data_IF_250265000045
#
_entry.id   IF_250265000045
#
_cell.length_a   1.000
_cell.length_b   1.000
_cell.length_c   1.000
_cell.angle_alpha   90.00
_cell.angle_beta   90.00
_cell.angle_gamma   90.00
#
_symmetry.space_group_name_H-M   'P 1'
#
loop_
_entity.id
_entity.type
_entity.pdbx_description
1 polymer ?
#
# COMPACT_ATOMS: atom_id res chain seq x y z
N UNK A 1 -16.62 -0.64 -3.04
CA UNK A 1 -15.41 -1.95 -3.44
C UNK A 1 -13.98 -1.10 -4.03
N UNK A 2 -12.99 -0.78 -3.90
CA UNK A 2 -11.66 -0.98 -4.44
C UNK A 2 -11.54 -1.70 -5.41
N UNK A 3 -10.39 -1.21 -6.33
CA UNK A 3 -9.66 -2.50 -6.92
C UNK A 3 -7.96 -1.89 -7.37
N UNK A 4 -7.48 -3.04 -8.17
CA UNK A 4 -5.83 -2.45 -8.83
C UNK A 4 -6.29 -0.72 -9.40
N UNK A 5 -7.13 -1.02 -10.21
CA UNK A 5 -7.00 0.28 -11.05
C UNK A 5 -7.06 1.51 -10.43
N UNK A 6 -7.86 1.61 -9.11
CA UNK A 6 -8.04 2.62 -8.40
C UNK A 6 -6.68 2.85 -7.39
N UNK A 7 -5.88 1.97 -7.08
CA UNK A 7 -4.42 2.25 -6.59
C UNK A 7 -3.59 2.84 -7.83
N UNK A 8 -3.69 1.85 -9.20
CA UNK A 8 -2.57 2.81 -9.53
C UNK A 8 -2.95 4.02 -10.34
N UNK A 9 -4.41 4.91 -10.36
CA UNK A 9 -5.18 5.99 -10.35
C UNK A 9 -4.63 7.02 -9.19
N UNK A 10 -4.90 6.01 -8.00
CA UNK A 10 -4.56 7.65 -7.07
C UNK A 10 -2.76 7.24 -6.18
N UNK A 11 -2.32 6.40 -6.51
CA UNK A 11 -0.96 6.77 -6.65
C UNK A 11 -0.13 7.38 -7.64
N UNK A 12 -0.46 7.10 -9.13
CA UNK A 12 0.14 7.66 -10.24
C UNK A 12 0.14 9.27 -10.08
N UNK A 13 -1.08 9.66 -9.25
CA UNK A 13 -1.62 10.93 -8.80
C UNK A 13 -0.54 11.86 -8.17
N UNK A 14 -0.19 11.27 -7.15
CA UNK A 14 0.77 11.83 -6.46
C UNK A 14 2.40 12.38 -6.46
N UNK A 15 2.48 13.28 -5.89
CA UNK A 15 4.03 13.60 -6.77
C UNK A 15 5.18 13.02 -6.44
N UNK A 16 6.00 13.10 -7.59
CA UNK A 16 7.43 12.12 -7.06
C UNK A 16 7.43 10.60 -7.73
N UNK A 17 5.98 10.48 -7.56
CA UNK A 17 5.67 9.06 -7.52
C UNK A 17 6.26 8.36 -8.91
N UNK A 18 6.24 7.14 -8.79
CA UNK A 18 7.16 5.98 -9.77
C UNK A 18 6.61 5.10 -9.98
N UNK A 19 6.24 4.22 -10.66
CA UNK A 19 6.24 2.90 -11.07
C UNK A 19 7.03 1.72 -11.24
N UNK A 20 7.17 1.05 -10.60
CA UNK A 20 8.34 -0.21 -10.80
C UNK A 20 7.71 -1.28 -11.94
N UNK A 21 8.37 -1.61 -12.73
CA UNK A 21 7.46 -2.53 -13.54
C UNK A 21 7.88 -4.10 -12.82
N UNK A 22 6.81 -4.46 -12.44
CA UNK A 22 6.50 -5.39 -12.05
C UNK A 22 5.11 -6.58 -12.62
N UNK A 23 4.75 -7.68 -12.18
CA UNK A 23 3.66 -8.74 -12.64
C UNK A 23 2.46 -8.19 -12.30
N UNK A 24 2.15 -6.83 -11.17
CA UNK A 24 1.11 -6.31 -10.52
C UNK A 24 1.47 -5.00 -10.65
N UNK A 25 1.74 -4.40 -8.93
CA UNK A 25 2.13 -2.80 -9.21
C UNK A 25 2.54 -2.20 -8.23
N UNK A 26 3.98 -1.42 -8.15
CA UNK A 26 4.56 -1.42 -7.19
C UNK A 26 4.68 0.47 -7.57
N UNK A 27 4.11 0.93 -6.37
CA UNK A 27 4.80 2.53 -6.35
C UNK A 27 5.55 3.13 -5.53
N UNK A 28 6.43 3.65 -5.81
CA UNK A 28 7.63 4.42 -4.70
C UNK A 28 7.61 6.15 -5.11
N UNK A 29 8.12 6.00 -3.82
CA UNK A 29 8.49 8.06 -4.25
C UNK A 29 10.20 8.15 -2.96
N UNK A 30 10.87 9.10 -3.72
CA UNK A 30 12.37 8.89 -3.47
C UNK A 30 12.49 7.17 -3.39
N UNK A 31 12.51 6.19 -4.10
CA UNK A 31 12.79 5.17 -4.09
C UNK A 31 12.55 4.19 -2.60
N UNK A 32 11.32 4.62 -2.22
CA UNK A 32 10.93 4.28 -0.83
C UNK A 32 9.15 3.09 -1.57
N UNK A 33 9.33 1.83 -1.61
CA UNK A 33 8.00 1.72 -1.44
C UNK A 33 6.67 1.77 -0.82
N UNK A 34 5.51 2.70 -0.88
CA UNK A 34 4.77 2.54 0.00
C UNK A 34 3.40 2.17 -0.20
N UNK A 35 3.26 1.29 -1.74
CA UNK A 35 1.66 0.44 -1.82
C UNK A 35 2.28 -0.25 -3.08
N UNK A 36 2.42 -1.88 -3.22
CA UNK A 36 2.29 -2.77 -4.19
C UNK A 36 1.58 -4.04 -3.65
N UNK A 37 1.59 -4.58 -4.74
CA UNK A 37 0.70 -5.61 -5.20
C UNK A 37 1.19 -6.99 -4.17
N UNK A 38 0.43 -7.58 -3.61
CA UNK A 38 0.84 -8.61 -2.41
C UNK A 38 1.95 -10.58 -3.25
N UNK A 39 2.72 -10.17 -3.07
CA UNK A 39 3.66 -11.56 -3.77
C UNK A 39 3.34 -12.81 -2.68
N UNK A 40 1.92 -13.06 -2.66
CA UNK A 40 1.53 -14.25 -2.06
C UNK A 40 2.47 -15.68 -2.16
N UNK A 41 2.84 -16.05 -1.01
CA UNK A 41 3.98 -17.41 -0.93
C UNK A 41 2.85 -18.33 -1.40
N UNK A 42 3.86 -19.54 -2.31
CA UNK A 42 2.97 -20.63 -2.66
C UNK A 42 4.41 -21.90 -2.11
N UNK A 43 4.22 -22.89 -1.14
CA UNK A 43 4.79 -23.96 -1.05
C UNK A 43 4.92 -24.47 -1.79
N UNK A 44 6.67 -24.82 -2.29
CA UNK A 44 7.19 -25.72 -3.86
C UNK A 44 6.50 -25.25 -4.83
N UNK A 45 6.51 -23.26 -4.87
CA UNK A 45 6.43 -23.38 -6.04
C UNK A 45 6.78 -21.50 -6.24
N UNK A 46 6.56 -20.63 -7.22
CA UNK A 46 6.84 -19.38 -7.10
C UNK A 46 5.66 -18.64 -6.60
N UNK A 47 5.88 -17.61 -6.13
CA UNK A 47 5.23 -16.80 -5.48
C UNK A 47 3.64 -16.17 -6.79
N UNK A 48 2.79 -15.73 -6.01
CA UNK A 48 1.55 -15.55 -7.18
C UNK A 48 1.21 -13.93 -6.43
N UNK A 49 1.72 -13.35 -7.91
CA UNK A 49 1.30 -11.80 -7.47
C UNK A 49 -0.22 -11.05 -7.65
N UNK A 50 -0.75 -11.04 -6.29
CA UNK A 50 -2.00 -10.75 -6.16
C UNK A 50 -2.53 -9.42 -6.14
N UNK A 51 -3.23 -9.28 -6.99
CA UNK A 51 -4.03 -7.30 -7.56
C UNK A 51 -5.04 -7.48 -6.74
N UNK A 52 -5.35 -8.12 -6.04
CA UNK A 52 -6.70 -7.95 -5.55
C UNK A 52 -6.30 -7.47 -3.75
N UNK A 53 -5.37 -7.38 -3.48
CA UNK A 53 -4.36 -7.43 -1.95
C UNK A 53 -3.25 -6.33 -2.28
N UNK A 54 -3.22 -5.15 -1.77
CA UNK A 54 -2.23 -4.27 -1.30
C UNK A 54 -1.81 -4.51 -0.37
N UNK A 55 0.05 -4.46 -0.34
CA UNK A 55 0.91 -4.21 0.65
C UNK A 55 1.01 -2.90 1.28
N UNK A 56 0.53 -2.70 1.94
CA UNK A 56 0.52 -1.05 2.17
C UNK A 56 1.62 -0.18 3.55
N UNK A 57 2.53 0.59 3.22
CA UNK A 57 3.25 1.47 4.55
C UNK A 57 1.97 2.10 5.35
N UNK A 58 2.73 1.84 6.62
CA UNK A 58 1.94 2.40 7.74
C UNK A 58 2.69 2.71 8.70
N UNK A 59 3.99 2.52 8.95
CA UNK A 59 4.73 3.92 9.57
C UNK A 59 5.02 3.17 11.02
N UNK A 60 4.03 2.41 11.42
CA UNK A 60 4.96 1.77 12.48
C UNK A 60 4.10 0.83 13.30
N UNK A 61 4.84 -0.13 13.92
CA UNK A 61 4.11 -1.96 14.41
C UNK A 61 2.66 -0.99 15.37
N UNK A 62 2.53 -0.09 15.96
CA UNK A 62 1.12 -0.30 16.72
C UNK A 62 0.01 0.41 15.42
N UNK A 63 0.67 1.28 14.36
CA UNK A 63 -0.52 1.28 13.69
C UNK A 63 -0.90 0.07 12.87
N UNK A 64 -0.21 -0.76 12.72
CA UNK A 64 -0.20 -1.63 12.01
C UNK A 64 -0.70 -3.13 12.94
N UNK A 65 -1.12 -3.05 13.96
CA UNK A 65 -1.61 -3.89 15.05
C UNK A 65 -3.10 -3.71 15.33
N UNK A 66 -2.79 -1.73 15.37
CA UNK A 66 -4.72 -1.12 15.54
C UNK A 66 -5.57 -1.66 14.33
N UNK A 67 -4.63 -1.80 13.05
CA UNK A 67 -5.26 -1.88 11.85
C UNK A 67 -6.00 -3.64 11.95
N UNK A 68 -5.02 -4.17 12.03
CA UNK A 68 -5.31 -5.85 11.73
C UNK A 68 -6.46 -6.25 12.96
N UNK A 69 -6.03 -6.15 14.02
CA UNK A 69 -7.24 -5.74 15.57
C UNK A 69 -8.29 -5.11 15.27
N UNK A 70 -8.51 -4.08 14.80
CA UNK A 70 -9.70 -3.00 14.58
C UNK A 70 -10.51 -3.84 13.29
N UNK A 71 -9.68 -4.14 12.49
CA UNK A 71 -10.62 -3.98 10.88
C UNK A 71 -9.53 -5.72 10.34
N UNK A 72 -10.18 -6.77 10.89
CA UNK A 72 -9.53 -7.89 10.50
C UNK A 72 -10.23 -8.26 9.08
N UNK A 73 -11.45 -8.03 9.11
CA UNK A 73 -11.46 -8.64 7.30
C UNK A 73 -10.77 -7.44 6.21
N UNK A 74 -10.68 -6.79 6.54
CA UNK A 74 -10.16 -5.48 5.72
C UNK A 74 -8.30 -5.90 5.68
N UNK A 75 -7.84 -5.86 6.44
CA UNK A 75 -6.42 -5.94 6.78
C UNK A 75 -5.86 -7.18 7.42
N UNK A 76 -4.87 -7.73 7.24
CA UNK A 76 -3.78 -8.38 7.85
C UNK A 76 -2.57 -8.71 7.91
N UNK A 77 -1.79 -9.33 7.98
CA UNK A 77 -0.26 -9.59 8.14
C UNK A 77 -0.20 -11.33 8.08
N UNK A 78 1.41 -11.48 7.80
CA UNK A 78 1.43 -12.75 7.52
C UNK A 78 3.08 -12.55 8.17
N UNK A 79 3.88 -13.66 8.53
CA UNK A 79 5.46 -14.31 8.76
C UNK A 79 6.21 -13.72 8.37
N UNK A 80 5.80 -13.83 6.92
CA UNK A 80 6.91 -13.06 5.98
C UNK A 80 7.25 -11.08 6.30
N UNK A 81 6.33 -10.49 6.92
CA UNK A 81 5.84 -9.12 6.97
C UNK A 81 6.42 -9.04 8.61
N UNK A 82 6.59 -9.78 9.13
CA UNK A 82 6.76 -9.75 11.10
C UNK A 82 7.85 -8.56 11.02
N UNK A 83 7.56 -7.55 11.91
CA UNK A 83 8.29 -6.45 12.11
C UNK A 83 8.55 -5.56 11.09
N UNK A 84 7.99 -5.22 9.90
CA UNK A 84 7.95 -4.63 9.23
C UNK A 84 6.55 -3.89 9.36
N UNK A 85 6.73 -2.42 9.13
CA UNK A 85 5.36 -1.43 9.43
C UNK A 85 4.52 -1.21 7.98
N UNK A 86 3.90 -2.71 7.49
CA UNK A 86 2.84 -2.77 6.21
C UNK A 86 2.35 -3.35 6.90
N UNK A 87 0.77 -3.25 6.32
CA UNK A 87 -0.17 -4.25 6.38
C UNK A 87 -0.87 -5.17 4.87
N UNK A 88 -1.24 -6.28 5.05
CA UNK A 88 -2.05 -6.43 3.55
C UNK A 88 -3.56 -5.88 3.88
N UNK A 89 -3.44 -5.20 2.32
CA UNK A 89 -5.08 -4.25 2.62
C UNK A 89 -5.86 -5.58 1.53
N UNK A 90 -6.99 -5.73 1.63
CA UNK A 90 -8.16 -6.17 0.90
C UNK A 90 -8.65 -5.21 -0.19
N UNK A 91 -8.21 -5.17 -1.17
CA UNK A 91 -9.32 -4.09 -1.48
C UNK A 91 -10.41 -4.04 -1.86
N UNK A 92 -11.30 -5.03 -2.15
CA UNK A 92 -12.86 -5.63 -2.12
C UNK A 92 -13.40 -5.13 -1.03
N UNK A 93 -12.59 -5.09 0.37
CA UNK A 93 -13.20 -4.53 1.54
C UNK A 93 -13.24 -3.13 2.06
N UNK A 94 -12.56 -2.20 1.01
CA UNK A 94 -12.41 -0.80 1.27
C UNK A 94 -13.33 -0.26 -0.01
N UNK A 95 -13.75 1.19 0.31
CA UNK A 95 -14.38 2.31 -0.79
C UNK A 95 -13.32 3.25 -1.56
N UNK A 96 -13.54 3.38 -2.19
CA UNK A 96 -12.34 4.79 -2.99
C UNK A 96 -12.11 5.56 -2.32
N UNK A 97 -12.76 6.21 -1.12
CA UNK A 97 -12.32 7.01 -0.25
C UNK A 97 -11.59 6.58 0.45
N UNK A 98 -11.81 6.00 1.66
CA UNK A 98 -10.91 5.21 2.54
C UNK A 98 -9.68 5.17 1.49
N UNK A 99 -9.71 4.26 0.39
CA UNK A 99 -8.36 3.77 -0.27
C UNK A 99 -7.85 5.08 -0.68
N UNK A 100 -8.17 5.82 -1.54
CA UNK A 100 -7.82 7.49 -0.94
C UNK A 100 -6.75 8.16 0.00
N UNK A 101 -7.42 7.78 1.34
CA UNK A 101 -6.77 8.54 2.64
C UNK A 101 -5.65 7.60 2.44
N UNK A 102 -5.61 6.38 2.66
CA UNK A 102 -4.79 5.44 3.25
C UNK A 102 -3.58 5.34 1.99
N UNK A 103 -3.37 5.44 0.98
CA UNK A 103 -2.45 5.66 -0.31
C UNK A 103 -1.51 7.16 -0.16
N UNK A 104 -2.50 8.07 0.38
CA UNK A 104 -2.21 9.05 0.27
C UNK A 104 -1.41 9.28 1.70
N UNK A 105 -1.89 8.71 2.77
CA UNK A 105 -0.76 8.72 4.55
C UNK A 105 -0.05 7.99 3.75
N UNK A 106 0.22 6.62 3.25
CA UNK A 106 1.89 6.15 2.98
C UNK A 106 2.25 6.76 2.48
N UNK A 107 1.92 7.08 1.41
CA UNK A 107 2.67 8.23 0.30
C UNK A 107 3.03 9.58 1.08
N UNK A 108 2.77 10.10 2.01
CA UNK A 108 3.04 11.25 2.73
C UNK A 108 4.51 10.88 3.96
N UNK A 109 4.03 9.62 4.49
CA UNK A 109 5.38 9.25 4.78
C UNK A 109 6.63 8.59 4.57
N UNK A 110 6.54 8.61 3.27
CA UNK A 110 7.48 8.02 2.70
C UNK A 110 8.36 9.19 2.45
N UNK A 111 7.46 10.19 1.46
CA UNK A 111 7.58 11.42 0.75
C UNK A 111 8.67 12.41 1.37
N UNK A 112 9.32 12.88 0.58
CA UNK A 112 10.73 13.85 1.10
C UNK A 112 9.62 15.09 1.79
N UNK A 113 9.80 15.81 2.71
CA UNK A 113 9.40 17.27 3.14
C UNK A 113 8.56 18.28 1.55
N UNK A 114 9.34 18.43 0.61
CA UNK A 114 9.01 19.43 -0.60
C UNK A 114 8.02 18.77 -1.21
N UNK A 115 8.21 17.53 -1.59
CA UNK A 115 7.07 17.13 -2.06
C UNK A 115 5.77 16.48 -1.65
N UNK A 116 5.61 16.89 -0.28
CA UNK A 116 4.43 16.73 0.66
C UNK A 116 4.07 18.32 0.58
N UNK A 117 4.45 19.24 0.85
CA UNK A 117 4.56 20.70 0.74
C UNK A 117 3.85 20.92 -0.76
N UNK A 118 4.23 20.52 -1.87
CA UNK A 118 3.42 20.25 -3.42
C UNK A 118 2.41 19.93 -3.26
N UNK A 119 2.17 18.70 -2.41
CA UNK A 119 0.93 18.51 -2.42
C UNK A 119 -0.40 18.90 -1.82
N UNK A 120 0.26 19.85 -0.64
CA UNK A 120 -0.53 20.90 -0.20
C UNK A 120 -1.16 21.99 -0.32
N UNK A 121 -0.06 22.38 -1.74
CA UNK A 121 -0.29 23.50 -2.19
C UNK A 121 -0.98 23.71 -3.67
N UNK A 122 -1.70 22.25 -3.89
CA UNK A 122 -2.81 21.95 -4.70
C UNK A 122 -3.87 22.68 -4.38
#
# INVERSE_FOLDING_TARGET
MADADDVRRLAAALPGVSEIDSAGFDFRVADKGFVWSYPEPRPGRARVIRTDVAVLFVGDQAEKHALVLGEPATFFTTPAYDGFPVVMLRLAEVDVERLTELVTDAWRMRAPQSLVVELEDR
#
